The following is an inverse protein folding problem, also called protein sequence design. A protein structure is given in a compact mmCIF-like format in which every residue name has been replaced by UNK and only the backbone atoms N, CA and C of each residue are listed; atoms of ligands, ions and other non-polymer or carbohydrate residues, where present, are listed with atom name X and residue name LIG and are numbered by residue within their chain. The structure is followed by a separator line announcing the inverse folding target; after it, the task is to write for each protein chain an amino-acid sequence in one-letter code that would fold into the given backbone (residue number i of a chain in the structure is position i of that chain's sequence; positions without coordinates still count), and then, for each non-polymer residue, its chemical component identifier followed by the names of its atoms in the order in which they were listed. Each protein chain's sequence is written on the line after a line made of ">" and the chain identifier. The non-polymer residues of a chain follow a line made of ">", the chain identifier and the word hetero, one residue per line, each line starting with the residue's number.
data_IF_470694762311
#
_entry.id   IF_470694762311
#
_cell.length_a   1.000
_cell.length_b   1.000
_cell.length_c   1.000
_cell.angle_alpha   90.00
_cell.angle_beta   90.00
_cell.angle_gamma   90.00
#
_symmetry.space_group_name_H-M   'P 1'
#
loop_
_entity.id
_entity.type
_entity.pdbx_description
1 polymer ?
#
# COMPACT_ATOMS: atom_id res chain seq x y z
N UNK A 1 -3.22 22.57 1.93
CA UNK A 1 -3.43 21.61 1.25
C UNK A 1 -4.18 21.35 0.76
N UNK A 2 -4.21 20.78 0.10
CA UNK A 2 -4.88 20.52 -0.27
C UNK A 2 -4.63 19.23 -0.41
N UNK A 3 -3.99 18.54 0.64
CA UNK A 3 -3.94 17.32 0.28
C UNK A 3 -4.27 16.32 -0.66
N UNK A 4 -5.41 16.74 -0.79
CA UNK A 4 -6.53 16.03 -1.60
C UNK A 4 -5.65 15.71 -2.83
N UNK A 5 -4.77 16.86 -3.81
CA UNK A 5 -4.16 16.62 -4.87
C UNK A 5 -3.44 15.31 -4.86
N UNK A 6 -3.47 13.87 -3.86
CA UNK A 6 -2.78 13.24 -3.94
C UNK A 6 -1.37 13.19 -5.01
N UNK A 7 -0.50 14.42 -4.43
CA UNK A 7 0.94 14.46 -4.86
C UNK A 7 1.77 13.41 -4.81
N UNK A 8 2.42 12.85 -5.70
CA UNK A 8 3.63 11.56 -5.14
C UNK A 8 4.80 12.83 -5.04
N UNK A 9 5.20 11.86 -3.59
CA UNK A 9 6.56 12.51 -3.48
C UNK A 9 7.78 11.26 -3.70
N UNK A 10 8.97 11.41 -3.57
CA UNK A 10 9.95 10.33 -3.76
C UNK A 10 10.14 10.29 -2.20
N UNK A 11 10.40 9.72 -1.37
CA UNK A 11 10.91 9.06 0.43
C UNK A 11 12.59 8.75 -0.07
N UNK A 12 13.46 9.72 0.44
CA UNK A 12 14.38 9.26 0.69
C UNK A 12 15.06 8.64 2.30
N UNK A 13 14.62 7.28 2.34
CA UNK A 13 14.74 6.86 4.03
C UNK A 13 16.05 6.78 4.25
N UNK A 14 16.26 6.47 5.47
CA UNK A 14 17.86 5.97 6.08
C UNK A 14 17.68 4.79 5.60
N UNK A 15 18.98 4.39 5.79
CA UNK A 15 19.05 2.53 5.68
C UNK A 15 18.17 1.64 6.36
N UNK A 16 18.88 1.99 7.49
CA UNK A 16 17.52 1.21 8.40
C UNK A 16 15.80 1.77 8.32
N UNK A 17 15.82 2.70 8.07
CA UNK A 17 13.88 2.53 7.52
C UNK A 17 14.03 2.06 6.09
N UNK A 18 14.63 2.37 4.97
CA UNK A 18 14.32 1.37 4.19
C UNK A 18 14.33 0.01 3.91
N UNK A 19 15.00 -0.34 5.25
CA UNK A 19 14.90 -1.75 5.27
C UNK A 19 13.73 -2.20 5.94
N UNK A 20 13.07 -1.40 6.97
CA UNK A 20 11.67 -1.88 7.15
C UNK A 20 11.01 -1.52 6.17
N UNK A 21 10.74 -0.57 5.22
CA UNK A 21 9.98 -0.45 4.59
C UNK A 21 9.85 -1.58 3.10
N UNK A 22 11.11 -2.04 2.98
CA UNK A 22 10.89 -3.15 2.14
C UNK A 22 10.20 -4.25 2.77
N UNK A 23 10.92 -4.33 3.89
CA UNK A 23 9.79 -5.59 4.51
C UNK A 23 8.31 -5.77 4.41
N UNK A 24 7.65 -4.42 4.96
CA UNK A 24 6.33 -4.00 4.44
C UNK A 24 5.86 -4.13 3.42
N UNK A 25 6.53 -3.97 2.38
CA UNK A 25 6.70 -4.08 1.17
C UNK A 25 6.57 -5.72 0.52
N UNK A 26 7.22 -6.29 1.31
CA UNK A 26 7.09 -7.78 1.32
C UNK A 26 5.83 -8.52 1.74
N UNK A 27 5.87 -7.59 2.85
CA UNK A 27 4.55 -8.39 3.69
C UNK A 27 3.23 -8.05 2.60
N UNK A 28 3.34 -6.93 2.18
CA UNK A 28 2.18 -6.56 1.69
C UNK A 28 1.71 -7.29 0.54
N UNK A 29 2.75 -7.79 -0.37
CA UNK A 29 2.83 -8.39 -1.63
C UNK A 29 2.38 -9.91 -1.36
N UNK A 30 2.82 -10.54 -0.28
CA UNK A 30 2.52 -11.71 0.49
C UNK A 30 0.63 -11.94 1.00
N UNK A 31 0.53 -11.15 1.78
CA UNK A 31 -1.20 -10.47 1.99
C UNK A 31 -1.97 -10.75 0.62
N UNK A 32 -1.37 -9.68 -0.18
CA UNK A 32 -2.04 -9.87 -1.38
C UNK A 32 -2.38 -11.19 -2.07
N UNK A 33 -1.47 -11.72 -1.97
CA UNK A 33 -1.29 -12.89 -2.79
C UNK A 33 -2.21 -14.17 -2.22
N UNK A 34 -2.35 -14.17 -1.03
CA UNK A 34 -2.67 -15.13 0.51
C UNK A 34 -4.44 -14.59 0.24
N UNK A 35 -4.71 -13.35 0.01
CA UNK A 35 -5.82 -12.89 -0.18
C UNK A 35 -6.65 -13.38 -1.09
N UNK A 36 -5.75 -12.95 -2.47
CA UNK A 36 -6.21 -13.46 -3.78
C UNK A 36 -6.41 -14.97 -3.58
N UNK A 37 -5.68 -15.59 -3.06
CA UNK A 37 -5.57 -17.16 -3.26
C UNK A 37 -7.15 -17.53 -2.46
N UNK A 38 -7.13 -16.96 -1.27
CA UNK A 38 -8.65 -17.07 -0.53
C UNK A 38 -9.86 -16.73 -0.98
N UNK A 39 -10.30 -15.69 -1.64
CA UNK A 39 -10.97 -15.28 -2.54
C UNK A 39 -11.41 -16.27 -3.44
N UNK A 40 -10.56 -16.76 -4.26
CA UNK A 40 -10.40 -17.77 -5.21
C UNK A 40 -10.81 -19.02 -4.90
N UNK A 41 -10.44 -19.67 -3.92
CA UNK A 41 -10.51 -20.74 -3.44
C UNK A 41 -11.92 -20.94 -2.70
N UNK A 42 -12.64 -19.89 -2.22
CA UNK A 42 -13.83 -19.80 -1.74
C UNK A 42 -14.81 -19.91 -3.03
N UNK A 43 -14.26 -18.80 -3.70
CA UNK A 43 -15.61 -18.70 -4.94
C UNK A 43 -15.63 -20.45 -5.70
N UNK A 44 -14.33 -20.60 -5.75
CA UNK A 44 -14.43 -22.64 -6.59
C UNK A 44 -15.24 -23.42 -5.52
N UNK A 45 -14.97 -23.15 -4.55
CA UNK A 45 -15.84 -24.25 -3.54
C UNK A 45 -17.23 -24.20 -2.85
N UNK A 46 -17.37 -22.56 -2.76
CA UNK A 46 -18.80 -22.57 -2.62
C UNK A 46 -19.76 -21.11 -3.23
N UNK A 47 -18.91 -20.97 -4.33
CA UNK A 47 -20.04 -19.90 -4.97
C UNK A 47 -19.72 -18.85 -4.54
N UNK A 48 -18.93 -18.05 -3.43
CA UNK A 48 -19.27 -17.29 -2.51
C UNK A 48 -18.06 -16.16 -3.02
N UNK A 49 -18.21 -14.85 -2.73
CA UNK A 49 -17.62 -13.73 -3.12
C UNK A 49 -17.08 -13.12 -2.02
N UNK A 50 -15.83 -13.41 -1.68
CA UNK A 50 -15.09 -12.66 0.04
C UNK A 50 -15.08 -11.27 -0.38
N UNK A 51 -14.97 -9.92 0.53
CA UNK A 51 -15.01 -9.23 0.14
C UNK A 51 -14.04 -8.70 1.43
N UNK A 52 -12.95 -7.89 1.49
CA UNK A 52 -12.22 -7.45 2.63
C UNK A 52 -12.57 -7.20 3.74
N UNK A 53 -14.28 -6.94 3.98
CA UNK A 53 -14.76 -6.67 5.13
C UNK A 53 -14.40 -7.99 5.84
N UNK A 54 -14.69 -8.98 5.09
CA UNK A 54 -14.36 -10.46 5.59
C UNK A 54 -13.07 -10.90 6.07
N UNK A 55 -11.98 -10.32 5.18
CA UNK A 55 -10.69 -10.64 5.41
C UNK A 55 -10.16 -9.78 6.27
N UNK A 56 -10.96 -9.10 6.27
CA UNK A 56 -10.09 -7.90 7.57
C UNK A 56 -10.30 -8.33 8.80
N UNK A 57 -11.72 -8.84 9.32
CA UNK A 57 -11.45 -10.33 10.41
C UNK A 57 -11.12 -10.84 10.54
N UNK A 58 -10.45 -11.67 9.60
CA UNK A 58 -9.85 -12.65 9.27
C UNK A 58 -7.67 -12.62 9.99
N UNK A 59 -7.54 -10.97 9.51
CA UNK A 59 -6.49 -10.55 9.36
C UNK A 59 -6.58 -10.31 10.69
N UNK A 60 -7.23 -9.71 11.68
CA UNK A 60 -7.05 -9.37 12.85
C UNK A 60 -6.56 -10.68 13.92
N UNK A 61 -7.16 -11.90 13.39
CA UNK A 61 -6.90 -13.23 14.44
C UNK A 61 -5.36 -13.29 13.54
N UNK A 62 -5.48 -13.45 12.27
CA UNK A 62 -4.19 -13.86 12.03
C UNK A 62 -2.98 -13.36 12.14
N UNK A 63 -2.85 -12.14 12.41
CA UNK A 63 -1.64 -11.35 12.92
C UNK A 63 -1.54 -11.63 14.24
N UNK A 64 -2.19 -12.09 15.19
CA UNK A 64 -1.86 -12.64 16.32
C UNK A 64 -1.01 -13.57 16.22
N UNK A 65 -1.13 -15.00 14.73
CA UNK A 65 -0.14 -15.91 15.37
C UNK A 65 0.91 -15.70 14.40
N UNK A 66 0.62 -14.78 12.97
CA UNK A 66 1.41 -14.93 12.27
C UNK A 66 2.81 -13.65 12.26
N UNK A 67 3.97 -13.93 12.49
CA UNK A 67 4.94 -13.19 12.79
C UNK A 67 4.94 -11.72 11.55
N UNK A 68 5.08 -12.58 10.20
CA UNK A 68 5.50 -11.67 9.12
C UNK A 68 4.33 -10.37 9.00
N UNK A 69 3.18 -10.68 9.35
CA UNK A 69 1.98 -10.17 9.41
C UNK A 69 1.62 -9.17 10.46
N UNK A 70 2.08 -9.71 11.71
CA UNK A 70 2.02 -8.65 12.64
C UNK A 70 2.95 -7.46 12.93
N UNK A 71 3.88 -7.77 11.59
CA UNK A 71 4.77 -6.53 11.68
C UNK A 71 4.29 -5.21 10.26
N UNK A 72 3.68 -5.98 9.86
CA UNK A 72 2.61 -4.85 8.78
C UNK A 72 1.94 -4.28 9.45
N UNK A 73 1.78 -2.59 9.37
CA UNK A 73 0.88 -2.02 10.26
C UNK A 73 -0.11 -2.50 9.84
N UNK A 74 -1.23 -2.70 10.95
CA UNK A 74 -2.87 -3.02 10.24
C UNK A 74 -3.44 -2.16 9.35
N UNK A 75 -3.26 -0.84 9.58
CA UNK A 75 -4.17 -0.24 8.57
C UNK A 75 -3.57 -0.41 7.00
N UNK A 76 -2.21 -0.65 7.09
CA UNK A 76 -1.73 -0.66 5.94
C UNK A 76 -2.31 -2.75 5.29
N UNK A 77 -1.99 -3.14 6.09
CA UNK A 77 -2.92 -4.50 5.66
C UNK A 77 -4.66 -4.01 5.12
N UNK A 78 -4.87 -3.47 6.10
CA UNK A 78 -6.50 -3.22 5.63
C UNK A 78 -6.83 -2.79 4.18
N UNK A 79 -5.73 -2.19 3.95
CA UNK A 79 -5.49 -0.95 2.74
C UNK A 79 -5.43 -2.08 1.40
N UNK A 80 -4.52 -3.30 1.51
CA UNK A 80 -4.17 -3.66 0.21
C UNK A 80 -5.28 -5.03 0.71
N UNK A 81 -6.18 -5.30 1.48
CA UNK A 81 -7.43 -5.86 1.34
C UNK A 81 -7.98 -5.05 0.80
N UNK A 82 -8.44 -3.91 0.41
CA UNK A 82 -9.77 -2.88 0.36
C UNK A 82 -9.40 -2.31 -1.56
N UNK A 83 -7.70 -2.47 -1.50
CA UNK A 83 -7.38 -2.72 -3.19
C UNK A 83 -7.96 -3.63 -3.69
N UNK A 84 -7.84 -4.86 -3.24
CA UNK A 84 -8.32 -6.26 -3.91
C UNK A 84 -9.75 -5.84 -4.22
N UNK A 85 -10.35 -5.20 -2.96
CA UNK A 85 -12.00 -5.35 -3.87
C UNK A 85 -11.95 -4.54 -5.01
N UNK A 86 -11.05 -3.65 -4.85
CA UNK A 86 -10.99 -2.45 -6.02
C UNK A 86 -10.81 -3.30 -7.69
N UNK A 87 -9.89 -3.67 -7.52
CA UNK A 87 -9.38 -4.59 -8.34
C UNK A 87 -10.36 -5.52 -9.15
N UNK A 88 -11.06 -6.12 -8.20
CA UNK A 88 -12.60 -6.71 -8.46
C UNK A 88 -13.86 -6.38 -9.09
N UNK A 89 -13.56 -5.29 -8.49
CA UNK A 89 -14.98 -4.16 -8.97
C UNK A 89 -14.28 -4.04 -10.53
N UNK A 90 -13.09 -3.71 -10.05
CA UNK A 90 -12.78 -3.16 -11.89
C UNK A 90 -13.24 -4.30 -12.90
N UNK A 91 -12.18 -5.23 -12.81
CA UNK A 91 -12.45 -6.48 -13.16
C UNK A 91 -14.35 -6.69 -13.80
N UNK A 92 -15.00 -6.82 -12.86
CA UNK A 92 -16.55 -6.67 -13.07
C UNK A 92 -16.95 -5.68 -13.61
N UNK A 93 -16.39 -4.71 -13.84
CA UNK A 93 -16.94 -2.96 -14.47
C UNK A 93 -17.01 -3.27 -15.72
N UNK A 94 -18.14 -3.49 -16.54
CA UNK A 94 -17.86 -3.80 -18.02
C UNK A 94 -17.10 -2.36 -18.76
N UNK A 95 -17.19 -0.99 -18.38
CA UNK A 95 -17.30 0.14 -18.93
C UNK A 95 -15.47 0.50 -18.40
N UNK A 96 -14.55 -0.57 -17.49
CA UNK A 96 -13.27 -0.82 -17.04
C UNK A 96 -12.63 -1.64 -17.79
N UNK A 97 -11.49 -1.66 -18.64
CA UNK A 97 -10.87 -2.32 -19.44
C UNK A 97 -9.65 -3.45 -17.99
N UNK A 98 -10.09 -3.97 -17.18
CA UNK A 98 -9.30 -4.44 -16.24
C UNK A 98 -9.21 -5.84 -16.31
N UNK A 99 -8.18 -6.21 -16.15
CA UNK A 99 -8.71 -8.20 -16.27
C UNK A 99 -8.69 -8.99 -14.93
N UNK A 100 -8.60 -10.03 -14.49
CA UNK A 100 -8.79 -10.09 -13.19
C UNK A 100 -7.30 -10.05 -12.74
N UNK A 101 -8.00 -9.89 -11.34
CA UNK A 101 -6.40 -9.87 -10.59
C UNK A 101 -5.49 -10.48 -10.41
N UNK A 102 -4.71 -10.20 -10.29
CA UNK A 102 -2.98 -11.67 -10.70
C UNK A 102 -2.28 -11.31 -9.32
N UNK A 103 -1.88 -12.52 -9.07
CA UNK A 103 -0.77 -12.95 -8.25
C UNK A 103 0.36 -11.95 -8.87
N UNK A 104 1.21 -11.51 -7.08
CA UNK A 104 2.24 -10.58 -7.95
C UNK A 104 3.37 -11.24 -7.70
N UNK A 105 4.77 -10.83 -8.60
CA UNK A 105 5.63 -11.45 -8.36
C UNK A 105 6.43 -10.90 -7.56
N UNK A 106 7.87 -12.07 -7.10
CA UNK A 106 8.54 -11.20 -5.81
C UNK A 106 9.42 -10.07 -7.12
N UNK A 107 9.57 -8.94 -6.21
CA UNK A 107 10.19 -8.05 -6.82
C UNK A 107 9.18 -6.81 -7.72
N UNK A 108 7.82 -7.20 -7.60
CA UNK A 108 6.85 -6.59 -8.13
C UNK A 108 6.61 -5.22 -6.93
N UNK A 109 6.08 -4.33 -7.37
CA UNK A 109 6.41 -2.89 -6.47
C UNK A 109 5.14 -2.83 -5.74
N UNK A 110 4.60 -2.66 -4.39
CA UNK A 110 3.35 -2.50 -3.61
C UNK A 110 3.19 -1.33 -3.23
N UNK A 111 2.27 -0.59 -3.39
CA UNK A 111 2.18 0.79 -3.21
C UNK A 111 1.37 0.09 -1.66
N UNK A 112 2.18 0.78 -0.46
CA UNK A 112 1.62 0.94 1.16
C UNK A 112 1.45 2.23 1.05
N UNK A 113 -0.31 1.86 1.40
CA UNK A 113 -1.27 3.12 1.77
C UNK A 113 -1.46 2.96 3.37
N UNK A 114 -0.80 4.28 4.12
CA UNK A 114 -1.04 4.50 5.27
C UNK A 114 -2.13 5.43 5.65
N UNK A 115 -3.77 5.04 5.46
CA UNK A 115 -4.40 6.20 5.59
C UNK A 115 -4.29 6.98 6.81
N UNK A 116 -4.24 7.96 6.91
CA UNK A 116 -4.68 8.12 7.99
C UNK A 116 -4.62 9.13 8.43
N UNK A 117 -4.97 9.33 9.63
CA UNK A 117 -5.76 10.41 9.95
C UNK A 117 -4.63 11.28 9.98
N UNK A 118 -3.99 11.97 10.76
CA UNK A 118 -3.03 13.16 10.43
C UNK A 118 -1.92 12.97 10.39
N UNK A 119 -1.48 12.74 9.36
CA UNK A 119 -0.22 12.51 9.01
C UNK A 119 1.00 14.11 8.92
N UNK A 120 1.85 13.78 9.98
CA UNK A 120 2.57 15.15 10.39
C UNK A 120 3.79 14.99 8.78
N UNK A 121 3.48 16.80 8.88
CA UNK A 121 5.10 17.10 8.05
C UNK A 121 5.77 18.12 8.37
N UNK A 122 7.26 18.20 8.93
CA UNK A 122 7.45 19.63 9.06
C UNK A 122 8.76 19.40 7.99
N UNK A 123 8.84 21.39 7.60
CA UNK A 123 9.88 21.60 6.40
C UNK A 123 11.08 21.73 7.27
N UNK A 124 11.92 20.96 6.57
CA UNK A 124 13.58 21.49 6.71
C UNK A 124 13.51 22.71 5.78
N UNK A 125 13.82 23.21 4.79
CA UNK A 125 14.40 23.94 4.38
C UNK A 125 13.65 24.37 3.10
N UNK A 126 14.47 25.32 2.13
CA UNK A 126 13.50 25.28 0.91
C UNK A 126 13.00 23.74 0.07
N UNK A 127 14.09 22.69 -0.20
CA UNK A 127 13.99 22.35 -0.98
C UNK A 127 13.57 20.64 0.08
N UNK A 128 13.72 20.37 1.07
CA UNK A 128 13.52 19.13 1.90
C UNK A 128 12.41 19.31 2.70
N UNK A 129 11.52 17.98 2.92
CA UNK A 129 10.66 18.33 4.49
C UNK A 129 10.69 16.61 4.96
N UNK A 130 10.01 16.49 5.99
CA UNK A 130 9.87 15.06 6.54
C UNK A 130 8.67 14.94 6.51
N UNK A 131 8.09 14.00 6.53
CA UNK A 131 7.26 12.75 7.17
C UNK A 131 6.85 12.27 8.14
N UNK A 132 6.02 12.33 9.33
CA UNK A 132 6.25 11.30 10.07
C UNK A 132 5.49 9.88 9.57
N UNK A 133 6.32 8.71 9.37
CA UNK A 133 5.77 7.29 8.76
C UNK A 133 5.44 6.71 10.59
N UNK A 134 4.29 6.14 10.97
CA UNK A 134 4.38 5.45 11.81
C UNK A 134 5.21 4.08 12.12
N UNK A 135 6.01 4.40 13.20
CA UNK A 135 6.72 3.25 13.62
C UNK A 135 8.03 3.26 12.99
N UNK A 136 8.24 4.28 11.55
CA UNK A 136 9.54 4.14 11.18
C UNK A 136 10.07 5.63 11.85
N UNK A 137 9.29 6.77 12.07
CA UNK A 137 9.51 7.86 12.15
C UNK A 137 9.59 8.80 10.98
N UNK A 138 10.78 9.55 11.50
CA UNK A 138 10.40 10.68 10.14
C UNK A 138 11.40 10.72 9.02
N UNK A 139 10.71 10.73 7.85
CA UNK A 139 11.45 10.28 6.78
C UNK A 139 11.31 11.71 5.73
N UNK A 140 12.55 11.54 5.37
CA UNK A 140 12.87 12.60 4.51
C UNK A 140 11.94 12.62 2.85
N UNK A 141 11.54 13.60 2.42
CA UNK A 141 10.97 13.45 0.83
C UNK A 141 11.30 14.92 0.63
N UNK A 142 11.64 15.30 -0.96
CA UNK A 142 11.61 16.70 -1.87
C UNK A 142 10.66 17.13 -1.77
N UNK A 143 10.85 18.25 -1.04
CA UNK A 143 9.56 19.24 -1.71
C UNK A 143 9.62 20.00 -2.79
N UNK A 144 10.28 20.27 -3.36
CA UNK A 144 9.60 21.12 -3.97
C UNK A 144 10.33 20.74 -5.44
N UNK A 145 9.99 19.96 -6.42
CA UNK A 145 10.71 19.25 -7.96
C UNK A 145 10.45 20.56 -8.55
N UNK A 146 11.69 20.79 -9.40
CA UNK A 146 11.92 21.77 -10.30
C UNK A 146 10.69 21.85 -11.37
N UNK A 147 10.29 23.24 -11.51
CA UNK A 147 9.03 22.93 -12.12
C UNK A 147 9.44 22.80 -13.85
N UNK A 148 8.68 22.21 -14.51
CA UNK A 148 8.34 21.77 -15.71
C UNK A 148 9.52 20.38 -15.75
N UNK A 149 10.18 20.42 -15.71
CA UNK A 149 11.80 19.18 -15.60
C UNK A 149 10.84 17.94 -14.79
N UNK A 150 10.35 18.15 -13.71
CA UNK A 150 10.26 16.84 -12.86
C UNK A 150 8.97 16.20 -13.55
N UNK A 151 8.06 17.01 -14.25
CA UNK A 151 6.90 16.46 -14.75
C UNK A 151 7.23 15.23 -14.89
N UNK A 152 7.93 14.82 -15.78
CA UNK A 152 8.00 13.95 -16.44
C UNK A 152 8.86 12.41 -15.79
N UNK A 153 9.81 12.92 -14.29
CA UNK A 153 10.04 12.19 -13.73
C UNK A 153 9.62 11.46 -12.60
N UNK A 154 8.20 11.85 -12.17
CA UNK A 154 7.49 11.05 -11.72
C UNK A 154 6.46 9.57 -11.52
N UNK A 155 6.84 9.44 -12.76
CA UNK A 155 6.24 8.57 -13.07
C UNK A 155 6.97 7.40 -12.31
N UNK A 156 8.22 7.58 -12.45
CA UNK A 156 9.22 6.39 -12.49
C UNK A 156 9.01 6.18 -10.71
N UNK A 157 8.35 7.20 -10.42
CA UNK A 157 8.02 6.64 -8.72
C UNK A 157 7.15 5.40 -8.74
#
# INVERSE_FOLDING_TARGET
>A
MKADRGRKYRLYPTPGQEEVLTAWGHSARALWNVALEQRQYVYRQRGVTLRSTEQCRSLTAARAEVDWLRKLPATAGQQVLRQLDLAYDNFFNPAHPAGHPRFKKRGSRMNLSLPGQTVKVRKLNRHWAEVQVLKIGWVRFRLSPRPGRDASQHHDQ
#
